data_IF_567923566984
#
_entry.id   IF_567923566984
#
_cell.length_a   1.000
_cell.length_b   1.000
_cell.length_c   1.000
_cell.angle_alpha   90.00
_cell.angle_beta   90.00
_cell.angle_gamma   90.00
#
_symmetry.space_group_name_H-M   'P 1'
#
loop_
_entity.id
_entity.type
_entity.pdbx_description
1 polymer ?
#
# COMPACT_ATOMS: atom_id res chain seq x y z
N UNK A 1 31.24 15.53 -2.49
CA UNK A 1 32.75 16.24 -2.29
C UNK A 1 33.06 15.41 -1.12
N UNK A 2 34.32 14.93 -0.38
CA UNK A 2 34.19 14.38 0.73
C UNK A 2 34.03 15.14 1.83
N UNK A 3 33.54 14.67 2.73
CA UNK A 3 33.60 15.68 4.16
C UNK A 3 34.44 14.94 5.46
N UNK A 4 35.20 16.47 6.00
CA UNK A 4 36.31 15.51 7.16
C UNK A 4 35.54 14.68 7.69
N UNK A 5 36.90 13.56 8.20
CA UNK A 5 36.66 12.09 8.79
C UNK A 5 36.34 11.22 7.81
N UNK A 6 35.17 11.33 6.50
CA UNK A 6 35.33 10.16 5.44
C UNK A 6 36.60 9.38 5.08
N UNK A 7 36.16 8.28 5.84
CA UNK A 7 37.22 7.60 4.31
C UNK A 7 37.04 7.74 3.02
N UNK A 8 38.18 7.65 2.37
CA UNK A 8 38.04 7.07 0.89
C UNK A 8 38.80 6.61 0.24
N UNK A 9 38.70 5.84 -0.52
CA UNK A 9 39.54 5.25 -1.83
C UNK A 9 40.29 6.29 -2.79
N UNK A 10 41.59 6.68 -3.01
CA UNK A 10 41.61 7.67 -4.23
C UNK A 10 42.58 6.91 -5.33
N UNK A 11 41.99 7.10 -6.48
CA UNK A 11 42.91 6.76 -7.50
C UNK A 11 43.94 7.76 -7.76
N UNK A 12 45.00 7.77 -8.71
CA UNK A 12 45.82 8.48 -9.19
C UNK A 12 47.53 8.29 -9.17
N UNK A 13 48.18 9.16 -9.48
CA UNK A 13 49.14 9.33 -9.88
C UNK A 13 49.86 9.90 -8.89
N UNK A 14 51.14 9.39 -8.09
CA UNK A 14 52.18 9.72 -7.37
C UNK A 14 53.12 10.48 -8.32
N UNK A 15 53.43 11.68 -7.91
CA UNK A 15 54.27 12.68 -8.25
C UNK A 15 55.27 13.30 -7.47
N UNK A 16 56.58 14.14 -8.03
CA UNK A 16 57.15 15.01 -7.19
C UNK A 16 57.16 16.18 -7.80
N UNK A 17 56.65 17.30 -6.43
CA UNK A 17 56.79 18.43 -7.11
C UNK A 17 57.92 19.18 -7.19
N UNK A 18 58.87 19.62 -8.50
CA UNK A 18 60.42 19.34 -8.32
C UNK A 18 60.87 20.82 -7.51
N UNK A 19 60.14 21.61 -7.41
CA UNK A 19 60.14 23.04 -6.97
C UNK A 19 60.44 23.16 -5.46
N UNK A 20 59.84 22.30 -4.34
CA UNK A 20 59.91 21.64 -3.39
C UNK A 20 60.40 20.80 -2.73
N UNK A 21 60.59 19.53 -3.56
CA UNK A 21 60.62 18.29 -3.09
C UNK A 21 59.82 17.29 -2.38
N UNK A 22 58.45 17.74 -3.07
CA UNK A 22 57.44 17.14 -1.83
C UNK A 22 56.64 16.38 -2.76
N UNK A 23 56.49 15.00 -2.29
CA UNK A 23 55.74 13.94 -2.90
C UNK A 23 54.26 14.54 -3.17
N UNK A 24 53.48 14.27 -4.05
CA UNK A 24 52.20 14.61 -4.36
C UNK A 24 51.12 13.75 -4.93
N UNK A 25 49.80 12.93 -4.66
CA UNK A 25 49.01 12.26 -4.79
C UNK A 25 48.15 13.34 -5.90
N UNK A 26 47.94 13.12 -7.33
CA UNK A 26 47.05 13.38 -8.31
C UNK A 26 46.30 12.32 -8.08
N UNK A 27 45.10 12.85 -7.68
CA UNK A 27 43.54 11.93 -7.71
C UNK A 27 43.26 12.43 -8.94
N UNK A 28 42.37 11.25 -9.39
CA UNK A 28 41.94 11.56 -10.90
C UNK A 28 40.34 10.83 -10.44
N UNK A 29 40.35 9.97 -9.58
CA UNK A 29 39.38 9.13 -9.15
C UNK A 29 39.40 8.82 -7.25
N UNK A 30 37.87 9.13 -6.71
CA UNK A 30 37.95 9.36 -5.73
C UNK A 30 36.62 8.26 -5.18
N UNK A 31 36.71 7.54 -4.42
CA UNK A 31 35.66 6.70 -4.06
C UNK A 31 35.09 6.81 -2.37
N UNK A 32 33.90 6.77 -1.80
CA UNK A 32 34.02 6.52 -0.24
C UNK A 32 34.90 5.00 0.22
N UNK A 33 35.48 4.72 0.91
CA UNK A 33 36.23 3.70 1.33
C UNK A 33 34.86 2.53 1.89
N UNK A 34 35.32 1.60 1.26
CA UNK A 34 33.71 0.25 2.09
C UNK A 34 32.48 0.14 1.08
N UNK A 35 32.11 0.70 0.27
CA UNK A 35 31.10 0.84 -0.52
C UNK A 35 31.11 -0.57 -1.20
N UNK A 36 32.23 -0.95 -2.12
CA UNK A 36 33.04 -1.91 -2.82
C UNK A 36 32.39 -3.18 -1.69
N UNK A 37 33.28 -3.09 -0.43
CA UNK A 37 32.86 -4.21 0.40
C UNK A 37 31.14 -4.75 0.67
N UNK A 38 30.37 -3.61 1.54
CA UNK A 38 28.96 -3.38 1.81
C UNK A 38 28.39 -4.12 0.64
N UNK A 39 28.81 -3.46 -0.84
CA UNK A 39 28.42 -4.38 -2.34
C UNK A 39 28.39 -5.73 -2.72
N UNK A 40 29.70 -5.77 -1.94
CA UNK A 40 29.75 -7.43 -2.43
C UNK A 40 29.34 -8.28 -1.21
N UNK A 41 28.79 -7.70 -0.24
CA UNK A 41 28.17 -9.04 1.34
C UNK A 41 26.97 -8.45 0.82
N UNK A 42 26.42 -7.68 0.08
CA UNK A 42 24.76 -7.47 -0.34
C UNK A 42 24.47 -8.59 -1.08
N UNK A 43 25.44 -8.74 -2.41
CA UNK A 43 25.33 -9.86 -3.44
C UNK A 43 25.51 -11.22 -2.84
N UNK A 44 26.38 -11.26 -1.85
CA UNK A 44 26.49 -12.75 -1.34
C UNK A 44 25.06 -12.98 -0.41
N UNK A 45 24.55 -11.84 0.02
CA UNK A 45 23.49 -12.47 1.04
C UNK A 45 21.82 -12.76 0.25
N UNK A 46 22.51 -11.52 -0.87
CA UNK A 46 20.92 -11.97 -1.74
C UNK A 46 20.96 -13.22 -2.58
N UNK A 47 22.09 -13.55 -3.23
CA UNK A 47 22.45 -15.11 -3.91
C UNK A 47 21.94 -16.16 -2.81
N UNK A 48 22.34 -16.23 -1.58
CA UNK A 48 22.04 -16.81 -0.75
C UNK A 48 20.64 -17.34 -0.43
N UNK A 49 20.07 -15.64 0.17
CA UNK A 49 18.69 -15.88 0.40
C UNK A 49 17.64 -16.15 -0.74
N UNK A 50 18.13 -15.53 -2.23
CA UNK A 50 17.54 -16.45 -3.31
C UNK A 50 17.25 -18.12 -3.13
N UNK A 51 18.90 -18.60 -3.25
CA UNK A 51 18.50 -19.83 -3.55
C UNK A 51 18.10 -20.37 -2.10
N UNK A 52 17.57 -19.98 -1.31
CA UNK A 52 17.04 -20.57 0.14
C UNK A 52 15.20 -20.46 -0.31
N UNK A 53 15.17 -19.41 -1.76
CA UNK A 53 13.68 -19.46 -1.82
C UNK A 53 12.93 -18.28 -1.09
N UNK A 54 13.98 -17.54 -0.75
CA UNK A 54 12.91 -15.91 0.13
C UNK A 54 12.43 -15.21 -0.43
N UNK A 55 12.56 -15.52 -1.76
CA UNK A 55 12.02 -14.02 -2.96
C UNK A 55 11.01 -14.79 -4.14
N UNK A 56 11.07 -16.05 -3.89
CA UNK A 56 10.04 -16.42 -4.12
C UNK A 56 8.61 -15.61 -4.52
N UNK A 57 7.82 -15.06 -5.81
CA UNK A 57 6.73 -14.85 -6.41
C UNK A 57 5.33 -15.77 -5.45
N UNK A 58 5.88 -17.26 -5.40
CA UNK A 58 5.00 -17.96 -4.97
C UNK A 58 4.30 -17.74 -3.05
N UNK A 59 5.00 -16.82 -2.70
CA UNK A 59 5.16 -16.75 -1.03
C UNK A 59 4.75 -15.60 -0.98
N UNK A 60 4.87 -14.46 -1.86
CA UNK A 60 4.20 -12.80 -1.92
C UNK A 60 2.19 -12.78 -1.83
N UNK A 61 2.27 -12.57 -0.58
CA UNK A 61 0.75 -12.07 -0.08
C UNK A 61 0.07 -11.38 -0.71
N UNK A 62 -1.34 -11.49 -1.55
CA UNK A 62 -1.74 -10.57 -1.95
C UNK A 62 -2.17 -9.22 -0.76
N UNK A 63 -2.58 -8.38 -1.17
CA UNK A 63 -2.56 -6.91 -0.37
C UNK A 63 -4.61 -6.93 -0.12
N UNK A 64 -4.97 -6.53 1.05
CA UNK A 64 -5.96 -6.37 1.37
C UNK A 64 -6.85 -5.38 0.38
N UNK A 65 -7.60 -5.19 -0.07
CA UNK A 65 -8.41 -3.80 -1.11
C UNK A 65 -8.87 -2.99 0.14
N UNK A 66 -9.14 -3.03 1.11
CA UNK A 66 -10.12 -2.15 2.13
C UNK A 66 -9.51 -2.46 2.83
N UNK A 67 -8.05 -2.13 4.03
CA UNK A 67 -7.57 -2.32 4.91
C UNK A 67 -8.10 -1.52 5.73
N UNK A 68 -8.61 -2.10 7.58
CA UNK A 68 -8.96 -1.00 8.41
C UNK A 68 -8.01 -1.06 9.29
N UNK A 69 -6.61 -1.93 9.56
CA UNK A 69 -5.86 -1.16 10.53
C UNK A 69 -4.15 -1.52 9.86
N UNK A 70 -3.29 -0.58 9.63
CA UNK A 70 -2.43 -0.56 9.69
C UNK A 70 -0.96 -0.82 10.59
N UNK A 71 -0.24 -1.85 10.82
CA UNK A 71 1.26 -1.43 11.25
C UNK A 71 1.98 -0.64 10.46
N UNK A 72 2.93 -0.14 11.43
CA UNK A 72 4.32 0.83 10.71
C UNK A 72 5.12 0.89 11.53
N UNK A 73 6.32 -0.16 11.04
CA UNK A 73 7.85 0.01 11.51
C UNK A 73 8.33 1.08 10.92
N UNK A 74 8.69 2.55 11.47
CA UNK A 74 9.88 2.99 10.96
C UNK A 74 10.39 3.95 12.30
N UNK A 75 11.29 4.81 12.22
CA UNK A 75 11.45 5.79 13.71
C UNK A 75 10.56 6.36 14.12
N UNK A 76 10.61 6.95 15.24
CA UNK A 76 9.46 7.67 15.82
C UNK A 76 9.09 8.96 15.70
N UNK A 77 10.73 9.74 15.10
CA UNK A 77 10.65 11.04 14.76
C UNK A 77 11.25 11.28 13.29
N UNK A 78 11.21 10.28 12.23
CA UNK A 78 11.63 10.72 11.14
C UNK A 78 10.69 11.04 10.44
N UNK A 79 10.61 11.98 9.26
CA UNK A 79 9.98 12.70 8.38
C UNK A 79 9.21 11.03 7.14
N UNK A 80 9.54 9.96 7.17
CA UNK A 80 9.04 8.90 6.58
C UNK A 80 7.87 8.91 7.59
N UNK A 81 7.48 9.12 9.25
CA UNK A 81 6.35 8.50 9.92
C UNK A 81 5.52 9.46 9.26
N UNK A 82 5.58 10.55 9.78
CA UNK A 82 5.05 12.22 9.10
C UNK A 82 4.28 11.81 8.04
N UNK A 83 5.10 11.09 6.80
CA UNK A 83 4.50 11.39 5.68
C UNK A 83 3.49 10.27 5.19
N UNK A 84 4.14 9.12 5.77
CA UNK A 84 3.03 8.00 6.15
C UNK A 84 1.52 8.65 6.45
N UNK A 85 1.86 8.89 7.71
CA UNK A 85 0.20 9.04 8.63
C UNK A 85 -0.59 10.16 7.75
N UNK A 86 0.53 11.13 6.98
CA UNK A 86 -0.55 12.34 6.37
C UNK A 86 -1.10 11.58 5.02
N UNK A 87 -0.68 10.61 4.42
CA UNK A 87 -1.01 9.90 3.25
C UNK A 87 -2.27 9.24 3.47
N UNK A 88 -1.62 7.88 4.98
CA UNK A 88 -3.02 7.38 4.82
C UNK A 88 -4.32 8.20 5.84
N UNK A 89 -3.70 9.01 6.41
CA UNK A 89 -5.27 9.93 7.16
C UNK A 89 -6.33 10.92 5.60
N UNK A 90 -5.31 11.17 4.70
CA UNK A 90 -6.05 11.85 3.80
C UNK A 90 -6.44 11.17 2.91
N UNK A 91 -6.10 9.64 2.43
CA UNK A 91 -6.58 8.54 1.67
C UNK A 91 -7.81 7.93 2.20
N UNK A 92 -7.61 7.44 3.29
CA UNK A 92 -8.88 6.83 3.77
C UNK A 92 -8.46 7.46 5.75
N UNK A 93 -9.20 7.99 6.62
CA UNK A 93 -9.16 8.63 7.61
C UNK A 93 -9.60 7.73 8.87
N UNK A 94 -10.48 7.05 8.09
CA UNK A 94 -10.89 5.95 9.54
C UNK A 94 -9.82 4.34 9.53
N UNK A 95 -9.01 4.59 9.22
CA UNK A 95 -7.96 3.72 9.02
C UNK A 95 -7.70 3.58 10.45
N UNK A 96 -7.37 2.28 11.02
CA UNK A 96 -6.32 2.48 12.16
C UNK A 96 -4.81 2.31 11.82
N UNK A 97 -4.32 2.79 12.54
CA UNK A 97 -2.92 2.66 12.50
C UNK A 97 -1.84 2.76 13.75
N UNK A 98 -1.43 1.46 13.69
CA UNK A 98 -0.64 1.43 15.06
C UNK A 98 1.06 1.23 14.74
N UNK A 99 1.36 1.78 15.24
CA UNK A 99 3.21 2.43 14.99
C UNK A 99 4.33 1.33 16.22
N UNK A 100 4.98 1.38 15.67
CA UNK A 100 5.71 0.18 16.46
C UNK A 100 7.56 0.94 16.28
N UNK A 101 7.38 1.87 16.77
CA UNK A 101 8.68 2.23 16.16
C UNK A 101 9.93 1.98 16.48
N UNK A 102 10.75 2.19 15.87
CA UNK A 102 12.61 1.49 16.09
C UNK A 102 13.25 2.19 15.60
N UNK A 103 14.89 2.40 15.79
CA UNK A 103 15.83 2.20 15.03
C UNK A 103 15.64 2.16 13.85
N UNK A 104 16.40 2.70 12.68
CA UNK A 104 15.69 2.35 11.42
C UNK A 104 17.20 2.59 10.81
N UNK A 105 18.35 2.87 11.02
CA UNK A 105 19.84 2.83 10.92
C UNK A 105 20.41 2.75 12.06
N UNK A 106 22.12 2.48 12.48
CA UNK A 106 22.83 2.12 12.58
C UNK A 106 22.71 0.63 13.25
N UNK A 107 23.64 0.26 14.01
CA UNK A 107 23.88 -1.38 14.51
C UNK A 107 22.73 -1.91 15.31
N UNK A 108 22.26 -1.08 16.09
CA UNK A 108 20.75 -1.46 16.90
C UNK A 108 19.71 -1.64 15.73
N UNK A 109 19.64 -1.49 14.31
CA UNK A 109 18.79 -1.13 13.87
C UNK A 109 17.94 -2.79 13.23
N UNK A 110 18.71 -3.50 13.05
CA UNK A 110 18.12 -4.88 12.63
C UNK A 110 17.32 -5.63 14.05
N UNK A 111 17.74 -5.59 14.77
CA UNK A 111 17.43 -5.89 16.49
C UNK A 111 16.11 -5.87 16.36
N UNK A 112 16.05 -4.18 16.75
CA UNK A 112 14.83 -3.50 16.57
C UNK A 112 13.85 -3.53 15.75
N UNK A 113 14.04 -3.26 14.22
CA UNK A 113 13.15 -4.18 13.33
C UNK A 113 12.46 -5.31 13.38
N UNK A 114 13.30 -6.08 13.56
CA UNK A 114 13.23 -7.46 14.14
C UNK A 114 11.76 -8.05 15.19
N UNK A 115 12.26 -6.83 16.48
CA UNK A 115 11.35 -6.72 17.03
C UNK A 115 10.11 -6.22 17.34
N UNK A 116 10.03 -5.03 16.49
CA UNK A 116 8.90 -4.27 16.07
C UNK A 116 7.85 -5.02 14.76
N UNK A 117 8.44 -5.47 13.93
CA UNK A 117 7.61 -6.76 13.28
C UNK A 117 6.97 -7.93 14.15
N UNK A 118 7.92 -8.80 15.22
CA UNK A 118 7.33 -9.52 16.04
C UNK A 118 6.02 -9.21 16.96
N UNK A 119 5.96 -7.94 17.35
CA UNK A 119 5.06 -7.09 18.09
C UNK A 119 3.93 -7.15 17.18
N UNK A 120 3.80 -6.64 16.21
CA UNK A 120 3.20 -6.15 15.25
C UNK A 120 2.32 -7.55 14.76
N UNK A 121 3.26 -8.55 14.32
CA UNK A 121 2.96 -9.81 14.37
C UNK A 121 1.95 -10.58 15.35
N UNK A 122 1.82 -9.95 16.81
CA UNK A 122 1.51 -10.35 17.79
C UNK A 122 0.07 -9.79 17.55
N UNK A 123 -0.17 -9.00 17.65
CA UNK A 123 -1.71 -7.96 17.04
C UNK A 123 -2.67 -9.29 16.54
N UNK A 124 -4.12 -9.39 17.06
CA UNK A 124 -4.69 -10.06 16.13
C UNK A 124 -5.36 -9.53 14.82
N UNK A 125 -5.49 -8.32 14.98
CA UNK A 125 -6.60 -7.81 13.88
C UNK A 125 -5.96 -6.53 12.71
N UNK A 126 -4.44 -7.13 12.50
CA UNK A 126 -3.85 -6.43 11.81
C UNK A 126 -3.94 -6.27 10.60
N UNK A 127 -4.12 -5.94 9.33
CA UNK A 127 -4.11 -6.10 8.10
C UNK A 127 -3.14 -6.37 6.93
N UNK A 128 -2.23 -5.27 6.94
CA UNK A 128 -0.67 -5.11 6.65
C UNK A 128 -0.11 -4.50 7.61
N UNK A 129 1.73 -5.02 7.43
CA UNK A 129 2.44 -3.96 7.77
C UNK A 129 3.48 -3.07 6.83
N UNK A 130 3.46 -1.76 7.27
CA UNK A 130 4.68 -0.42 6.25
C UNK A 130 6.31 -0.64 6.90
N UNK A 131 7.21 -1.41 6.51
CA UNK A 131 8.36 -0.89 6.70
C UNK A 131 8.60 -0.12 6.26
N UNK A 132 9.30 1.12 6.64
CA UNK A 132 9.46 2.46 5.94
C UNK A 132 10.77 3.15 6.76
N UNK A 133 11.61 3.98 5.64
CA UNK A 133 12.84 4.41 5.88
C UNK A 133 12.61 5.39 4.92
N UNK A 134 13.09 6.70 4.94
CA UNK A 134 13.39 7.75 4.00
C UNK A 134 14.58 7.46 3.17
N UNK A 135 15.26 8.44 2.63
CA UNK A 135 15.99 8.07 2.00
C UNK A 135 17.43 8.10 2.66
N UNK A 136 18.70 7.97 2.22
CA UNK A 136 20.10 7.98 2.96
C UNK A 136 21.18 7.31 2.01
N UNK A 137 22.50 7.47 2.61
CA UNK A 137 23.42 6.66 2.03
C UNK A 137 23.34 5.17 2.21
N UNK A 138 24.15 4.51 1.76
CA UNK A 138 23.68 2.99 1.31
C UNK A 138 24.13 2.37 2.84
N UNK A 139 25.08 3.03 3.56
CA UNK A 139 25.27 2.46 4.99
C UNK A 139 24.32 2.87 5.91
N UNK A 140 23.62 3.70 5.61
CA UNK A 140 22.24 4.21 6.25
C UNK A 140 21.14 3.08 6.03
N UNK A 141 20.84 2.29 4.71
CA UNK A 141 19.82 1.77 4.51
C UNK A 141 20.76 0.46 5.10
N UNK A 142 21.81 -0.10 5.40
CA UNK A 142 22.05 -1.44 5.52
C UNK A 142 21.69 -2.15 6.46
N UNK A 143 20.81 -1.50 7.52
CA UNK A 143 20.03 -2.31 8.54
C UNK A 143 18.96 -3.07 7.65
N UNK A 144 18.70 -2.81 6.73
CA UNK A 144 17.37 -3.42 5.69
C UNK A 144 18.23 -4.60 4.74
N UNK A 145 19.57 -4.61 4.57
CA UNK A 145 20.07 -5.82 4.28
C UNK A 145 20.69 -6.74 5.33
N UNK A 146 20.18 -6.70 6.46
CA UNK A 146 20.29 -8.04 7.39
C UNK A 146 19.43 -9.07 7.55
N UNK A 147 20.33 -10.31 7.68
CA UNK A 147 19.67 -11.70 7.59
C UNK A 147 18.43 -12.11 8.07
N UNK A 148 18.37 -11.50 9.40
CA UNK A 148 17.54 -11.81 10.72
C UNK A 148 16.15 -10.89 10.19
N UNK A 149 16.53 -9.27 9.59
CA UNK A 149 15.17 -8.76 8.86
C UNK A 149 14.61 -9.48 8.12
N UNK A 150 15.49 -9.88 6.71
CA UNK A 150 14.60 -10.68 6.04
C UNK A 150 13.84 -11.80 6.05
N UNK A 151 14.46 -12.62 7.09
CA UNK A 151 13.49 -13.69 7.75
C UNK A 151 12.61 -13.44 8.64
N UNK A 152 12.45 -12.17 9.64
CA UNK A 152 11.11 -11.58 9.90
C UNK A 152 10.60 -10.93 9.02
N UNK A 153 10.35 -10.58 7.98
CA UNK A 153 9.67 -10.26 6.95
C UNK A 153 8.79 -11.39 6.40
N UNK A 154 9.70 -12.50 6.09
CA UNK A 154 9.45 -13.73 5.29
C UNK A 154 8.30 -14.27 6.42
N UNK A 155 8.75 -14.62 7.73
CA UNK A 155 8.01 -15.17 8.80
C UNK A 155 6.67 -14.07 8.75
N UNK A 156 6.33 -13.25 8.74
CA UNK A 156 5.49 -12.72 8.96
C UNK A 156 4.54 -13.41 9.03
N UNK A 157 3.30 -13.10 9.56
CA UNK A 157 1.51 -13.06 9.41
C UNK A 157 0.73 -12.21 8.60
N UNK A 158 0.98 -11.08 8.37
CA UNK A 158 0.81 -10.38 7.34
C UNK A 158 1.86 -10.08 6.49
N UNK A 159 0.99 -9.17 5.02
CA UNK A 159 1.55 -8.79 3.90
C UNK A 159 2.38 -7.92 4.86
N UNK A 160 3.89 -7.37 4.28
CA UNK A 160 5.08 -6.80 4.49
C UNK A 160 5.30 -5.70 3.07
N UNK A 161 4.90 -4.66 3.10
CA UNK A 161 5.24 -3.27 1.99
C UNK A 161 6.76 -2.93 2.77
N UNK A 162 7.17 -2.64 1.77
CA UNK A 162 8.79 -2.24 1.58
C UNK A 162 9.05 -0.92 1.09
N UNK A 163 8.93 0.12 2.34
CA UNK A 163 9.58 1.63 1.66
C UNK A 163 10.58 2.13 1.97
N UNK A 164 11.33 1.54 1.42
CA UNK A 164 12.59 2.12 2.28
C UNK A 164 13.67 2.57 1.13
N UNK A 165 14.48 3.65 1.35
CA UNK A 165 14.74 4.46 0.36
C UNK A 165 14.60 4.79 -1.26
N UNK A 166 14.80 5.07 -1.94
CA UNK A 166 14.40 5.88 -3.17
C UNK A 166 14.21 4.81 -4.37
N UNK A 167 14.14 5.18 -5.54
CA UNK A 167 13.72 4.51 -7.26
C UNK A 167 14.73 3.64 -7.01
N UNK A 168 16.24 3.98 -7.09
CA UNK A 168 17.46 3.43 -6.97
C UNK A 168 17.89 2.58 -6.14
N UNK A 169 17.47 2.71 -4.85
CA UNK A 169 17.72 2.08 -3.88
C UNK A 169 17.63 0.24 -3.53
N UNK A 170 18.07 -0.54 -3.86
CA UNK A 170 17.00 -1.64 -3.45
C UNK A 170 18.10 -2.11 -2.44
N UNK A 171 17.41 -2.89 -1.39
CA UNK A 171 17.83 -3.42 -0.02
C UNK A 171 17.15 -5.49 -0.36
N UNK A 172 17.38 -6.06 0.55
CA UNK A 172 17.25 -7.34 0.93
C UNK A 172 15.53 -6.78 1.86
N UNK A 173 15.41 -6.17 2.11
CA UNK A 173 14.09 -6.78 2.51
C UNK A 173 12.69 -6.12 1.35
N UNK A 174 13.43 -5.15 0.86
CA UNK A 174 12.64 -5.13 -0.78
C UNK A 174 12.30 -6.29 -1.06
N UNK A 175 13.07 -7.41 -1.98
CA UNK A 175 13.21 -8.58 -2.25
C UNK A 175 11.95 -9.55 -1.10
N UNK A 176 12.45 -9.39 -0.86
CA UNK A 176 11.61 -10.53 0.31
C UNK A 176 10.37 -9.99 1.05
N UNK A 177 9.75 -8.73 0.96
CA UNK A 177 8.42 -8.08 0.98
C UNK A 177 7.97 -8.17 -0.20
N UNK A 178 6.39 -8.59 0.14
CA UNK A 178 4.75 -8.97 -0.77
C UNK A 178 5.00 -7.89 -1.37
N UNK A 179 5.18 -6.52 -1.30
CA UNK A 179 5.10 -5.55 -2.25
C UNK A 179 6.32 -4.66 -1.97
N UNK A 180 6.75 -3.86 -3.00
CA UNK A 180 7.91 -2.70 -2.63
C UNK A 180 7.46 -1.57 -2.85
N UNK A 181 7.30 -0.48 -2.41
CA UNK A 181 7.10 0.73 -2.97
C UNK A 181 8.73 1.78 -2.85
N UNK A 182 8.88 2.74 -4.02
CA UNK A 182 9.93 3.35 -4.14
C UNK A 182 10.22 4.35 -2.86
N UNK A 183 9.08 4.78 -2.11
CA UNK A 183 9.25 5.93 -1.20
C UNK A 183 8.04 5.35 -0.02
N UNK A 184 8.44 6.48 1.22
CA UNK A 184 7.68 5.29 2.61
C UNK A 184 5.87 6.31 2.08
N UNK A 185 5.67 6.71 1.03
CA UNK A 185 4.12 7.79 0.62
C UNK A 185 4.22 6.99 -0.32
N UNK A 186 4.85 6.74 -1.15
CA UNK A 186 4.11 5.28 -2.29
C UNK A 186 3.98 4.08 -1.77
N UNK A 187 4.39 3.70 -0.23
CA UNK A 187 3.97 2.48 0.81
C UNK A 187 2.55 2.42 1.17
N UNK A 188 2.55 3.99 1.77
CA UNK A 188 0.77 4.71 1.97
C UNK A 188 0.39 4.27 1.07
N UNK A 189 0.21 4.58 0.15
CA UNK A 189 -0.55 4.45 -1.66
C UNK A 189 -0.88 3.24 -1.86
N UNK A 190 0.12 2.48 -1.82
CA UNK A 190 -0.08 1.30 -1.98
C UNK A 190 -1.20 0.14 -1.46
N UNK A 191 -0.63 0.59 -0.07
CA UNK A 191 -1.48 0.01 1.07
C UNK A 191 -2.69 0.54 1.32
N UNK A 192 -3.11 2.31 0.53
CA UNK A 192 -5.05 2.17 0.52
C UNK A 192 -5.23 1.89 -0.66
N UNK A 193 -4.79 1.13 -1.60
CA UNK A 193 -5.68 1.29 -3.17
C UNK A 193 -7.02 2.09 -3.39
N UNK A 194 -7.83 2.02 -2.51
CA UNK A 194 -9.09 2.66 -2.48
C UNK A 194 -9.10 3.96 -1.72
N UNK A 195 -9.04 4.92 -2.11
CA UNK A 195 -9.57 5.85 -1.46
C UNK A 195 -10.92 6.42 -0.74
N UNK A 196 -11.15 7.51 -0.42
CA UNK A 196 -12.55 7.76 0.57
C UNK A 196 -13.13 8.24 -0.21
N UNK A 197 -12.44 8.84 -1.77
CA UNK A 197 -13.50 9.51 -2.33
C UNK A 197 -13.81 8.56 -3.21
N UNK A 198 -13.27 7.53 -3.75
CA UNK A 198 -14.07 6.33 -4.80
C UNK A 198 -14.76 5.48 -3.77
N UNK A 199 -14.92 5.24 -2.72
CA UNK A 199 -15.61 4.54 -1.69
C UNK A 199 -16.82 5.10 -1.74
N UNK A 200 -16.79 6.97 -2.06
CA UNK A 200 -17.93 7.47 -1.66
C UNK A 200 -18.72 7.60 -3.11
N UNK A 201 -18.34 7.57 -3.68
CA UNK A 201 -18.55 7.52 -5.11
C UNK A 201 -19.13 6.35 -5.47
N UNK A 202 -18.67 4.94 -5.09
CA UNK A 202 -19.31 3.89 -5.69
C UNK A 202 -20.57 3.40 -4.60
N UNK A 203 -21.07 4.06 -2.94
CA UNK A 203 -22.21 4.45 -2.73
C UNK A 203 -22.51 4.65 -3.03
N UNK A 204 -22.74 6.19 -3.38
CA UNK A 204 -23.59 7.24 -4.13
C UNK A 204 -23.95 6.78 -5.76
N UNK A 205 -23.03 5.72 -6.21
CA UNK A 205 -23.66 4.97 -8.04
C UNK A 205 -24.65 4.22 -7.59
N UNK A 206 -24.16 3.32 -6.33
CA UNK A 206 -25.18 1.97 -5.68
C UNK A 206 -26.27 2.60 -5.35
N UNK A 207 -26.91 4.31 -4.35
CA UNK A 207 -27.75 4.34 -4.01
C UNK A 207 -28.56 4.51 -5.66
N UNK A 208 -27.97 5.58 -6.06
CA UNK A 208 -28.90 5.61 -7.52
C UNK A 208 -29.41 4.66 -8.16
N UNK A 209 -28.63 3.46 -8.39
CA UNK A 209 -29.03 2.43 -9.10
C UNK A 209 -30.23 2.16 -8.24
N UNK A 210 -30.57 1.60 -7.35
CA UNK A 210 -30.96 1.40 -6.44
C UNK A 210 -32.01 2.00 -5.82
N UNK A 211 -32.63 3.07 -5.93
CA UNK A 211 -33.50 4.16 -6.59
C UNK A 211 -34.26 3.91 -7.64
N UNK A 212 -33.22 4.36 -8.66
CA UNK A 212 -34.06 3.75 -10.22
C UNK A 212 -34.44 2.23 -9.96
N UNK A 213 -33.99 1.46 -9.48
CA UNK A 213 -34.59 0.23 -9.61
C UNK A 213 -36.26 -0.10 -9.06
N UNK A 214 -36.04 0.33 -7.87
CA UNK A 214 -37.31 0.91 -6.97
C UNK A 214 -38.24 1.33 -7.63
N UNK A 215 -37.69 2.74 -8.17
CA UNK A 215 -38.80 3.76 -8.78
C UNK A 215 -39.36 3.03 -10.19
N UNK A 216 -38.55 2.08 -11.01
CA UNK A 216 -39.39 1.37 -12.25
C UNK A 216 -40.09 0.11 -11.56
N UNK A 217 -39.61 -0.31 -10.74
CA UNK A 217 -40.48 -1.44 -10.13
C UNK A 217 -42.02 -0.81 -9.62
N UNK A 218 -42.08 -0.33 -8.85
CA UNK A 218 -43.37 0.66 -8.19
C UNK A 218 -44.41 1.35 -9.72
N UNK A 219 -43.21 1.83 -10.70
CA UNK A 219 -44.23 2.46 -11.69
C UNK A 219 -45.05 0.38 -12.78
N UNK A 220 -44.01 -0.40 -12.43
CA UNK A 220 -45.02 -1.30 -13.47
C UNK A 220 -45.77 -2.24 -12.38
N UNK A 221 -45.88 -1.24 -10.75
CA UNK A 221 -46.67 -2.16 -10.58
C UNK A 221 -48.18 -1.50 -10.18
N UNK A 222 -47.59 -0.08 -10.39
CA UNK A 222 -49.16 1.18 -10.79
C UNK A 222 -49.54 0.94 -12.12
N UNK A 223 -48.85 0.89 -13.47
CA UNK A 223 -49.43 0.14 -14.53
C UNK A 223 -50.18 -1.41 -14.09
N UNK A 224 -49.64 -2.60 -13.73
CA UNK A 224 -50.42 -3.28 -13.75
C UNK A 224 -51.95 -3.19 -12.79
N UNK A 225 -51.62 -2.60 -11.14
CA UNK A 225 -52.85 -2.06 -10.39
C UNK A 225 -53.95 -1.74 -11.77
N UNK A 226 -53.48 -0.42 -12.28
CA UNK A 226 -54.25 0.29 -13.41
C UNK A 226 -55.28 -0.60 -14.48
N UNK A 227 -54.47 -1.25 -14.92
CA UNK A 227 -55.18 -2.23 -15.66
C UNK A 227 -55.86 -3.70 -14.75
N UNK A 228 -55.24 -4.07 -13.91
CA UNK A 228 -56.94 -4.56 -13.00
C UNK A 228 -57.41 -4.20 -12.78
N UNK A 229 -57.90 -2.83 -12.44
CA UNK A 229 -58.56 -1.98 -11.87
C UNK A 229 -59.98 -1.90 -13.09
N UNK A 230 -59.00 -1.49 -14.61
CA UNK A 230 -59.87 -1.12 -15.38
C UNK A 230 -60.30 -2.17 -15.99
N UNK A 231 -60.09 -3.57 -16.02
CA UNK A 231 -60.70 -4.73 -16.46
C UNK A 231 -61.58 -5.37 -15.61
N UNK A 232 -61.80 -4.81 -14.06
CA UNK A 232 -62.61 -5.09 -13.05
C UNK A 232 -63.90 -4.14 -13.02
N UNK A 233 -63.33 -2.85 -13.57
CA UNK A 233 -64.58 -1.89 -14.24
C UNK A 233 -65.51 -2.43 -15.24
N UNK A 234 -64.83 -2.78 -16.22
CA UNK A 234 -65.39 -3.31 -17.57
C UNK A 234 -66.08 -4.85 -17.56
N UNK A 235 -65.39 -5.44 -16.54
CA UNK A 235 -66.30 -6.93 -15.74
C UNK A 235 -67.61 -6.83 -15.34
N UNK A 236 -67.57 -5.56 -14.49
CA UNK A 236 -68.38 -5.16 -13.20
C UNK A 236 -69.98 -5.19 -13.65
N UNK A 237 -70.50 -6.33 -12.72
CA UNK A 237 -72.29 -6.59 -12.63
C UNK A 237 -72.38 -5.97 -13.23
N UNK A 238 -72.36 -4.75 -11.97
CA UNK A 238 -73.69 -3.08 -11.84
C UNK A 238 -73.45 -2.80 -13.48
N UNK A 239 -72.10 -2.91 -14.49
CA UNK A 239 -72.59 -1.74 -15.61
C UNK A 239 -73.08 -3.22 -16.67
N UNK A 240 -72.90 -4.33 -16.64
CA UNK A 240 -73.55 -4.96 -17.21
C UNK A 240 -75.05 -4.72 -16.75
N UNK A 241 -75.55 -5.04 -15.98
CA UNK A 241 -77.05 -4.50 -15.64
C UNK A 241 -77.65 -3.13 -15.91
N UNK A 242 -76.66 -2.08 -15.88
CA UNK A 242 -76.90 -0.93 -16.43
C UNK A 242 -77.16 -0.81 -18.00
N UNK A 243 -76.08 -1.37 -18.52
CA UNK A 243 -76.22 -2.06 -19.82
C UNK A 243 -77.40 -2.59 -20.64
N UNK A 244 -77.53 -3.78 -19.35
CA UNK A 244 -79.11 -4.28 -20.04
C UNK A 244 -80.30 -4.01 -20.04
N UNK A 245 -80.57 -2.80 -18.89
CA UNK A 245 -81.20 -2.24 -18.48
C UNK A 245 -81.93 -1.45 -19.43
N UNK A 246 -80.72 -0.16 -19.61
CA UNK A 246 -80.51 0.43 -21.07
C UNK A 246 -80.80 0.10 -22.70
N UNK A 247 -80.57 -1.33 -22.84
CA UNK A 247 -81.29 -2.05 -23.82
C UNK A 247 -82.89 -2.38 -23.91
N UNK A 248 -83.17 -2.55 -22.61
CA UNK A 248 -84.69 -2.74 -22.54
C UNK A 248 -85.68 -1.76 -22.43
N UNK A 249 -84.83 -0.30 -22.64
CA UNK A 249 -85.51 0.67 -22.45
C UNK A 249 -85.57 1.11 -24.04
N UNK A 250 -84.88 0.91 -24.83
CA UNK A 250 -84.42 0.70 -25.98
C UNK A 250 -85.41 -0.18 -26.97
N UNK A 251 -85.84 -0.92 -26.45
CA UNK A 251 -87.04 -2.09 -26.93
C UNK A 251 -87.92 -1.81 -27.04
N UNK A 252 -88.00 -1.19 -26.00
CA UNK A 252 -90.10 -0.14 -25.57
C UNK A 252 -90.36 0.66 -25.64
N UNK A 253 -89.32 1.46 -26.77
CA UNK A 253 -90.18 2.60 -27.16
C UNK A 253 -89.99 2.96 -28.96
#
# INVERSE_FOLDING_TARGET
IPTDGMLVEAHGAMSIYPAQGQVQLYVDALRPAGEGALYQEFLRLRAQLEAEGLFDPSHKRALPRLPKHIGVVTSATGAALHDILQTLNRRLPTLRVTVAPTPVQGVEAPAGIIAALKRLNSLPDLDLIILARGGGSIEDLWAFNDEGVARAIFASRYPVISGVGHETDFTIADFVADLRAPTPTGAAELATPITKEELRAALQGAEAQLTELINRQLEDLKQALQLAQSELRRTSPRLRILNNIQRLDELQG
#
